data_IF_380121826993
#
_entry.id   IF_380121826993
#
_cell.length_a   1.000
_cell.length_b   1.000
_cell.length_c   1.000
_cell.angle_alpha   90.00
_cell.angle_beta   90.00
_cell.angle_gamma   90.00
#
_symmetry.space_group_name_H-M   'P 1'
#
loop_
_entity.id
_entity.type
_entity.pdbx_description
1 polymer ?
#
# COMPACT_ATOMS: atom_id res chain seq x y z
N UNK A 1 -73.52 14.55 32.74
CA UNK A 1 -72.27 15.08 31.80
C UNK A 1 -71.59 14.05 31.00
N UNK A 2 -70.88 14.55 30.00
CA UNK A 2 -70.60 13.72 29.31
C UNK A 2 -68.69 13.98 29.76
N UNK A 3 -68.01 12.73 29.90
CA UNK A 3 -66.08 13.08 30.02
C UNK A 3 -65.92 12.96 28.74
N UNK A 4 -65.11 14.19 28.35
CA UNK A 4 -64.27 14.29 27.54
C UNK A 4 -62.99 13.09 27.86
N UNK A 5 -62.32 12.69 27.44
CA UNK A 5 -60.71 11.74 27.39
C UNK A 5 -59.89 12.74 26.80
N UNK A 6 -58.90 13.19 27.31
CA UNK A 6 -58.58 13.84 26.59
C UNK A 6 -56.60 13.28 26.15
N UNK A 7 -56.40 12.67 24.80
CA UNK A 7 -55.63 12.05 24.59
C UNK A 7 -54.75 12.95 24.21
N UNK A 8 -53.62 12.74 24.80
CA UNK A 8 -52.61 13.08 24.76
C UNK A 8 -51.08 12.77 23.82
N UNK A 9 -51.07 13.52 22.38
CA UNK A 9 -50.40 12.71 21.79
C UNK A 9 -48.95 13.38 21.83
N UNK A 10 -47.66 12.57 22.18
CA UNK A 10 -46.71 12.63 22.74
C UNK A 10 -45.89 12.63 20.90
N UNK A 11 -45.23 13.70 20.32
CA UNK A 11 -44.89 13.70 19.14
C UNK A 11 -43.27 13.44 19.57
N UNK A 12 -42.38 12.46 19.21
CA UNK A 12 -41.14 12.17 19.57
C UNK A 12 -40.43 12.24 18.12
N UNK A 13 -39.36 13.53 18.09
CA UNK A 13 -38.56 13.80 17.28
C UNK A 13 -37.20 13.17 17.61
N UNK A 14 -37.17 12.24 16.33
CA UNK A 14 -35.88 11.68 16.13
C UNK A 14 -35.06 12.54 15.64
N UNK A 15 -34.21 13.10 15.72
CA UNK A 15 -33.25 14.12 14.88
C UNK A 15 -32.03 12.67 14.88
N UNK A 16 -31.71 12.30 13.53
CA UNK A 16 -30.70 11.73 12.72
C UNK A 16 -29.82 12.84 12.54
N UNK A 17 -28.73 12.89 13.64
CA UNK A 17 -27.07 13.84 13.26
C UNK A 17 -26.64 12.33 12.25
N UNK A 18 -26.59 12.86 10.78
CA UNK A 18 -25.74 12.91 9.64
C UNK A 18 -24.10 13.39 9.58
N UNK A 19 -23.20 12.04 9.87
CA UNK A 19 -21.56 13.04 9.82
C UNK A 19 -21.55 13.43 8.58
N UNK A 20 -21.37 13.91 8.00
CA UNK A 20 -20.35 14.36 6.49
C UNK A 20 -19.08 14.16 6.39
N UNK A 21 -18.37 13.44 5.89
CA UNK A 21 -16.98 13.85 6.00
C UNK A 21 -16.50 14.61 4.53
N UNK A 22 -16.24 15.83 4.19
CA UNK A 22 -15.42 16.10 3.53
C UNK A 22 -14.07 16.30 3.16
N UNK A 23 -13.73 16.66 1.84
CA UNK A 23 -12.10 16.69 1.42
C UNK A 23 -11.71 18.18 1.80
N UNK A 24 -11.62 18.53 2.28
CA UNK A 24 -10.91 19.84 2.67
C UNK A 24 -10.28 20.36 1.49
N UNK A 25 -10.22 20.77 0.67
CA UNK A 25 -9.01 21.50 -0.11
C UNK A 25 -8.86 23.03 0.34
N UNK A 26 -7.32 23.49 0.35
CA UNK A 26 -7.19 24.65 0.83
C UNK A 26 -7.03 25.42 -0.66
N UNK A 27 -7.99 25.52 -1.41
CA UNK A 27 -7.70 26.14 -2.51
C UNK A 27 -8.89 26.37 -3.37
N UNK A 28 -9.01 26.99 -4.53
CA UNK A 28 -10.08 26.82 -5.56
C UNK A 28 -9.97 25.64 -6.20
N UNK A 29 -11.43 24.84 -6.20
CA UNK A 29 -11.86 24.21 -6.69
C UNK A 29 -11.53 23.92 -8.60
N UNK A 30 -11.05 23.30 -8.98
CA UNK A 30 -11.07 23.34 -10.49
C UNK A 30 -11.98 22.01 -10.28
N UNK A 31 -13.20 22.48 -10.79
CA UNK A 31 -14.09 21.09 -11.30
C UNK A 31 -14.13 20.63 -12.71
N UNK A 32 -12.64 19.77 -12.57
CA UNK A 32 -13.00 19.21 -14.00
C UNK A 32 -13.89 18.51 -14.13
N UNK A 33 -14.74 18.69 -15.03
CA UNK A 33 -16.05 17.41 -15.30
C UNK A 33 -15.75 16.19 -15.57
N UNK A 34 -16.30 15.33 -14.92
CA UNK A 34 -15.50 13.73 -14.65
C UNK A 34 -17.30 13.22 -15.32
N UNK A 35 -16.83 13.03 -16.73
CA UNK A 35 -17.85 12.16 -17.90
C UNK A 35 -17.70 10.79 -16.97
N UNK A 36 -19.40 10.40 -16.83
CA UNK A 36 -19.59 9.01 -16.25
C UNK A 36 -19.45 8.20 -17.14
N UNK A 37 -18.48 7.92 -18.20
CA UNK A 37 -18.01 7.10 -18.95
C UNK A 37 -16.41 7.47 -19.24
N UNK A 38 -15.98 7.82 -18.88
CA UNK A 38 -14.69 8.14 -18.54
C UNK A 38 -13.67 7.52 -17.20
N UNK A 39 -12.85 6.69 -17.35
CA UNK A 39 -11.88 6.55 -16.50
C UNK A 39 -11.06 8.04 -15.87
N UNK A 40 -11.44 8.12 -14.34
CA UNK A 40 -10.86 9.04 -14.00
C UNK A 40 -9.79 8.65 -13.19
N UNK A 41 -8.35 9.61 -12.60
CA UNK A 41 -8.04 8.94 -11.77
C UNK A 41 -8.72 9.28 -10.21
N UNK A 42 -8.37 8.43 -9.14
CA UNK A 42 -8.79 8.60 -7.65
C UNK A 42 -8.47 9.79 -7.50
N UNK A 43 -7.33 10.06 -7.22
CA UNK A 43 -6.33 11.15 -6.34
C UNK A 43 -5.16 11.96 -7.44
N UNK A 44 -6.04 12.66 -8.08
CA UNK A 44 -5.18 13.87 -9.33
C UNK A 44 -4.18 14.83 -8.92
N UNK A 45 -3.45 14.40 -8.17
CA UNK A 45 -2.14 16.18 -7.96
C UNK A 45 -1.19 16.43 -9.01
N UNK A 46 -1.91 15.90 -10.06
CA UNK A 46 -1.45 16.87 -11.11
C UNK A 46 -1.77 18.12 -11.47
N UNK A 47 -1.40 19.35 -10.61
CA UNK A 47 -1.30 20.84 -10.93
C UNK A 47 -0.43 20.74 -12.44
N UNK A 48 -0.90 21.44 -13.46
CA UNK A 48 -0.82 21.01 -15.27
C UNK A 48 0.74 21.76 -14.86
N UNK A 49 1.72 21.59 -13.72
CA UNK A 49 2.81 22.25 -14.42
C UNK A 49 3.96 21.65 -13.47
N UNK A 50 4.16 20.34 -14.45
CA UNK A 50 5.63 20.03 -14.52
C UNK A 50 6.34 21.23 -15.11
N UNK A 51 7.52 22.00 -15.18
CA UNK A 51 8.32 22.68 -15.60
C UNK A 51 8.39 22.83 -16.82
N UNK A 52 7.33 22.15 -17.74
CA UNK A 52 7.51 21.90 -19.45
C UNK A 52 6.33 22.37 -19.75
N UNK A 53 5.08 23.49 -19.24
CA UNK A 53 3.79 23.24 -20.00
C UNK A 53 3.51 24.89 -19.81
N UNK A 54 3.91 26.07 -18.71
CA UNK A 54 3.59 26.97 -19.03
C UNK A 54 4.31 27.96 -19.07
N UNK A 55 4.00 29.22 -20.10
CA UNK A 55 5.56 30.17 -20.15
C UNK A 55 5.08 31.44 -18.85
N UNK A 56 4.86 30.81 -17.61
CA UNK A 56 4.92 31.72 -16.61
C UNK A 56 5.83 30.58 -15.55
N UNK A 57 7.30 30.60 -15.45
CA UNK A 57 8.11 29.83 -14.62
C UNK A 57 7.88 30.26 -12.95
N UNK A 58 7.31 30.14 -12.30
CA UNK A 58 7.77 29.92 -10.54
C UNK A 58 6.72 29.16 -10.38
N UNK A 59 6.47 27.84 -9.20
CA UNK A 59 5.96 27.81 -8.40
C UNK A 59 7.25 26.80 -7.62
N UNK A 60 8.23 27.37 -6.87
CA UNK A 60 9.27 26.36 -6.19
C UNK A 60 8.90 25.20 -6.04
N UNK A 61 10.35 24.07 -6.40
CA UNK A 61 10.29 22.44 -6.54
C UNK A 61 9.31 22.02 -5.52
N UNK A 62 9.87 23.07 -4.24
CA UNK A 62 9.79 23.36 -2.45
C UNK A 62 8.52 22.87 -2.44
N UNK A 63 7.08 23.26 -2.89
CA UNK A 63 5.72 23.39 -2.31
C UNK A 63 4.72 22.02 -3.14
N UNK A 64 4.30 21.56 -2.22
CA UNK A 64 3.21 20.37 -2.53
C UNK A 64 3.09 19.32 -3.54
N UNK A 65 4.85 18.51 -3.46
CA UNK A 65 5.08 17.70 -4.63
C UNK A 65 5.03 15.95 -3.79
N UNK A 66 4.43 16.04 -2.65
CA UNK A 66 4.47 14.89 -2.13
C UNK A 66 3.03 14.16 -1.43
N UNK A 67 3.14 12.51 -1.42
CA UNK A 67 2.09 12.46 0.01
C UNK A 67 2.60 11.89 1.32
N UNK A 68 2.50 11.90 2.02
CA UNK A 68 2.56 11.77 3.48
C UNK A 68 2.06 10.63 3.73
N UNK A 69 2.33 9.42 3.96
CA UNK A 69 2.24 7.83 4.35
C UNK A 69 2.33 7.90 6.51
N UNK A 70 1.55 7.02 6.57
CA UNK A 70 1.52 7.20 8.24
C UNK A 70 2.97 6.19 8.75
N UNK A 71 3.95 6.77 9.80
CA UNK A 71 5.07 5.92 10.46
C UNK A 71 4.03 5.05 10.89
N UNK A 72 4.42 3.61 10.52
CA UNK A 72 4.22 2.24 11.19
C UNK A 72 5.16 1.39 11.57
N UNK A 73 4.90 0.81 13.02
CA UNK A 73 6.58 -0.53 13.27
C UNK A 73 5.71 -1.60 12.75
N UNK A 74 6.11 -2.24 11.29
CA UNK A 74 5.32 -3.30 11.29
C UNK A 74 6.28 -4.90 12.54
N UNK A 75 6.97 -4.33 12.96
CA UNK A 75 7.02 -5.21 14.24
C UNK A 75 6.06 -5.60 15.41
N UNK A 76 5.19 -4.61 15.50
CA UNK A 76 3.63 -4.33 16.28
C UNK A 76 2.97 -3.81 16.00
N UNK A 77 2.55 -3.98 14.84
CA UNK A 77 1.32 -3.67 13.97
C UNK A 77 0.48 -4.95 13.95
N UNK A 78 -0.75 -4.36 14.47
CA UNK A 78 -1.92 -5.29 14.11
C UNK A 78 -3.09 -4.88 13.23
N UNK A 79 -3.76 -5.61 11.62
CA UNK A 79 -4.87 -5.15 11.43
C UNK A 79 -5.84 -4.98 12.50
N UNK A 80 -6.36 -4.20 12.56
CA UNK A 80 -7.94 -3.76 13.22
C UNK A 80 -9.22 -4.50 12.38
N UNK A 81 -9.49 -5.76 12.90
CA UNK A 81 -10.45 -6.61 12.16
C UNK A 81 -12.14 -6.58 13.02
N UNK A 82 -13.27 -6.32 12.16
CA UNK A 82 -14.52 -6.79 12.89
C UNK A 82 -14.83 -8.02 11.60
N UNK A 83 -16.32 -7.71 12.13
CA UNK A 83 -17.21 -8.58 11.12
C UNK A 83 -17.58 -8.10 9.82
N UNK A 84 -17.46 -6.88 9.32
CA UNK A 84 -17.27 -6.28 8.32
C UNK A 84 -16.34 -6.13 7.54
N UNK A 85 -15.17 -6.30 8.35
CA UNK A 85 -13.64 -6.22 7.17
C UNK A 85 -13.63 -7.06 5.84
N UNK A 86 -14.19 -7.94 5.87
CA UNK A 86 -14.49 -8.27 4.08
C UNK A 86 -15.33 -8.11 3.06
N UNK A 87 -15.98 -7.16 3.94
CA UNK A 87 -17.18 -6.14 2.77
C UNK A 87 -16.42 -4.80 2.52
N UNK A 88 -15.92 -4.33 3.81
CA UNK A 88 -15.19 -2.86 3.73
C UNK A 88 -13.78 -3.23 2.74
N UNK A 89 -13.47 -3.95 2.47
CA UNK A 89 -11.94 -4.52 2.28
C UNK A 89 -12.12 -5.69 1.73
N UNK A 90 -12.81 -5.56 0.43
CA UNK A 90 -12.83 -7.38 -0.05
C UNK A 90 -11.27 -8.17 -0.88
N UNK A 91 -10.62 -7.42 -0.58
CA UNK A 91 -9.25 -7.97 -0.82
C UNK A 91 -8.37 -7.96 0.49
N UNK A 92 -9.10 -7.58 1.68
CA UNK A 92 -8.26 -8.02 3.17
C UNK A 92 -6.86 -6.75 3.24
N UNK A 93 -7.23 -5.70 2.97
CA UNK A 93 -5.89 -4.70 2.81
C UNK A 93 -4.87 -4.77 1.89
N UNK A 94 -4.94 -6.02 0.90
CA UNK A 94 -4.35 -5.71 -0.30
C UNK A 94 -3.85 -4.47 -1.01
N UNK A 95 -2.60 -4.33 -1.37
CA UNK A 95 -1.94 -2.89 -1.95
C UNK A 95 -2.20 -1.83 -0.74
N UNK A 96 -2.56 -2.03 0.49
CA UNK A 96 -2.30 -0.96 1.78
C UNK A 96 -0.82 -0.56 1.62
N UNK A 97 -0.09 0.79 1.49
CA UNK A 97 1.04 1.24 1.92
C UNK A 97 1.35 1.90 3.32
N UNK A 98 2.38 1.70 3.58
CA UNK A 98 2.82 2.24 5.30
C UNK A 98 4.26 2.64 4.91
N UNK A 99 4.69 4.08 5.49
CA UNK A 99 6.33 3.87 5.77
C UNK A 99 6.19 3.18 7.37
N UNK A 100 7.06 2.17 7.36
CA UNK A 100 7.86 1.00 8.06
C UNK A 100 8.88 2.09 8.69
N UNK A 101 8.97 2.02 10.28
CA UNK A 101 9.79 2.48 10.83
C UNK A 101 10.47 1.57 12.06
N UNK A 102 9.84 0.26 12.07
CA UNK A 102 10.38 -0.70 13.02
C UNK A 102 11.53 -1.62 12.08
N UNK A 103 12.90 -2.03 13.23
CA UNK A 103 13.56 -3.09 12.73
C UNK A 103 13.78 -4.37 13.06
N UNK A 104 13.23 -6.09 12.41
CA UNK A 104 13.12 -6.74 12.61
C UNK A 104 11.91 -7.57 12.50
N UNK A 105 11.65 -8.49 12.83
CA UNK A 105 10.51 -9.73 12.07
C UNK A 105 9.01 -9.04 12.41
N UNK A 106 8.04 -9.15 11.20
CA UNK A 106 6.54 -9.10 11.58
C UNK A 106 5.99 -10.03 12.49
N UNK A 107 4.74 -9.11 12.95
CA UNK A 107 4.02 -10.12 13.54
C UNK A 107 3.56 -11.39 13.01
N UNK A 108 3.03 -12.38 13.57
CA UNK A 108 2.61 -13.72 12.84
C UNK A 108 1.28 -14.40 13.94
N UNK A 109 0.71 -15.23 13.98
CA UNK A 109 0.19 -16.52 14.58
C UNK A 109 -1.18 -15.85 14.85
N UNK A 110 -2.02 -14.81 14.70
CA UNK A 110 -3.27 -14.40 14.86
C UNK A 110 -4.31 -13.70 13.99
N UNK A 111 -5.44 -14.40 13.64
CA UNK A 111 -6.26 -14.35 12.55
C UNK A 111 -6.46 -13.15 11.64
N UNK A 112 -6.13 -11.70 12.70
CA UNK A 112 -5.81 -10.96 11.95
C UNK A 112 -3.96 -10.13 11.35
N UNK A 113 -3.43 -10.76 11.66
CA UNK A 113 -1.91 -11.02 11.31
C UNK A 113 -1.80 -11.93 9.78
N UNK A 114 -0.71 -12.02 8.98
CA UNK A 114 0.30 -12.82 8.25
C UNK A 114 0.28 -14.44 9.00
N UNK A 115 0.20 -15.30 8.37
CA UNK A 115 1.34 -16.59 8.72
C UNK A 115 2.26 -16.45 8.49
N UNK A 116 2.59 -15.50 8.03
CA UNK A 116 4.22 -15.72 7.20
C UNK A 116 5.08 -14.17 7.65
N UNK A 117 5.97 -14.58 8.47
CA UNK A 117 6.67 -12.99 8.79
C UNK A 117 7.61 -12.64 8.04
N UNK A 118 8.36 -11.42 7.86
CA UNK A 118 8.46 -10.65 6.91
C UNK A 118 10.06 -10.01 8.02
N UNK A 119 11.35 -10.04 7.45
CA UNK A 119 12.06 -9.37 8.03
C UNK A 119 11.97 -7.94 7.53
N UNK A 120 11.94 -6.69 8.40
CA UNK A 120 11.57 -5.50 8.15
C UNK A 120 12.52 -4.63 8.27
N UNK A 121 12.97 -3.55 7.53
CA UNK A 121 14.31 -2.62 7.97
C UNK A 121 13.05 -1.29 8.15
N UNK A 122 13.59 -0.06 8.46
CA UNK A 122 12.77 1.24 7.89
C UNK A 122 12.84 1.59 6.23
N UNK A 123 11.57 1.71 5.64
CA UNK A 123 11.42 1.86 4.36
C UNK A 123 9.90 1.66 4.08
N UNK A 124 9.10 2.12 2.75
CA UNK A 124 7.98 1.73 2.52
C UNK A 124 7.82 0.33 2.10
N UNK A 125 6.46 -0.29 2.57
CA UNK A 125 5.99 -1.61 2.36
C UNK A 125 4.07 -1.51 2.03
N UNK A 126 3.87 -2.69 1.01
CA UNK A 126 3.06 -2.76 0.96
C UNK A 126 2.63 -4.25 1.63
N UNK A 127 1.08 -4.19 1.77
CA UNK A 127 0.54 -5.61 2.19
C UNK A 127 -0.25 -6.09 0.57
N UNK A 128 0.50 -7.02 0.90
CA UNK A 128 0.31 -8.09 -0.90
C UNK A 128 -0.57 -9.13 -0.18
N UNK A 129 -1.83 -9.70 -0.66
CA UNK A 129 -2.66 -10.44 -0.44
C UNK A 129 -2.60 -11.39 -1.81
N UNK A 130 -2.26 -12.37 -2.08
CA UNK A 130 -2.26 -13.07 -3.52
C UNK A 130 -4.02 -13.54 -3.48
N UNK A 131 -4.65 -13.50 -2.51
CA UNK A 131 -6.02 -14.33 -3.00
C UNK A 131 -6.98 -13.36 -4.06
N UNK A 132 -6.42 -12.28 -4.87
CA UNK A 132 -7.01 -12.18 -6.20
C UNK A 132 -8.43 -11.80 -6.28
N UNK A 133 -8.96 -11.28 -5.43
CA UNK A 133 -10.21 -11.19 -4.76
C UNK A 133 -11.32 -12.17 -5.26
N UNK A 134 -11.17 -13.44 -4.91
CA UNK A 134 -11.78 -14.52 -5.00
C UNK A 134 -11.93 -14.70 -3.54
N UNK A 135 -13.53 -14.40 -3.35
CA UNK A 135 -13.75 -14.68 -1.96
C UNK A 135 -14.12 -16.43 -1.83
N UNK A 136 -13.01 -16.94 -1.27
CA UNK A 136 -12.46 -17.98 0.06
C UNK A 136 -12.23 -19.11 -0.39
N UNK A 137 -10.91 -19.14 0.74
CA UNK A 137 -11.06 -17.94 1.79
C UNK A 137 -9.91 -16.73 1.44
N UNK A 138 -10.16 -15.38 1.33
CA UNK A 138 -9.29 -14.17 1.30
C UNK A 138 -9.56 -14.10 2.74
N UNK A 139 -8.29 -14.05 3.60
CA UNK A 139 -8.34 -13.68 5.47
C UNK A 139 -6.78 -12.89 5.00
N UNK A 140 -6.57 -12.30 5.70
CA UNK A 140 -5.12 -11.23 6.22
C UNK A 140 -4.55 -12.42 6.58
N UNK A 141 -4.30 -13.77 6.82
CA UNK A 141 -3.46 -14.92 7.19
C UNK A 141 -2.77 -15.44 5.93
N UNK A 142 -3.81 -14.59 4.97
CA UNK A 142 -2.43 -15.57 3.42
C UNK A 142 -1.79 -14.48 3.33
N UNK A 143 -1.51 -12.86 3.47
CA UNK A 143 -0.82 -12.09 3.10
C UNK A 143 0.30 -11.99 3.65
N UNK A 144 0.98 -10.83 3.70
CA UNK A 144 2.64 -10.89 4.17
C UNK A 144 2.94 -9.64 3.45
N UNK A 145 3.67 -8.39 4.16
CA UNK A 145 4.32 -7.27 3.71
C UNK A 145 5.72 -7.77 2.79
N UNK A 146 5.40 -6.84 1.64
CA UNK A 146 6.91 -6.61 1.09
C UNK A 146 7.36 -5.25 1.24
N UNK A 147 8.59 -5.17 1.39
CA UNK A 147 9.30 -3.82 0.90
C UNK A 147 8.88 -3.69 -0.48
N UNK A 148 8.81 -2.28 -1.09
CA UNK A 148 8.54 -1.69 -2.36
C UNK A 148 9.77 -1.41 -3.07
N UNK A 149 11.03 -2.04 -2.65
CA UNK A 149 12.37 -1.31 -2.67
C UNK A 149 13.86 -2.23 -2.86
N UNK A 150 13.67 -3.69 -2.73
CA UNK A 150 14.70 -4.13 -1.97
C UNK A 150 14.88 -5.47 -2.59
N UNK A 151 14.26 -5.95 -3.87
CA UNK A 151 14.65 -7.03 -4.88
C UNK A 151 15.80 -6.64 -5.65
N UNK A 152 16.99 -6.15 -5.17
CA UNK A 152 18.09 -5.90 -5.81
C UNK A 152 19.22 -6.07 -5.39
N UNK A 153 20.61 -6.02 -5.81
CA UNK A 153 21.78 -5.73 -5.82
C UNK A 153 22.41 -4.37 -5.45
N UNK A 154 22.80 -4.04 -4.46
CA UNK A 154 23.00 -2.54 -4.51
C UNK A 154 24.69 -2.48 -4.77
N UNK A 155 25.11 -1.12 -5.67
CA UNK A 155 26.39 -1.13 -5.82
C UNK A 155 27.18 -1.17 -4.39
N UNK A 156 26.70 -0.47 -3.34
CA UNK A 156 27.55 -0.82 -2.55
C UNK A 156 27.33 -1.90 -1.57
N UNK A 157 26.89 -2.95 -1.99
CA UNK A 157 26.66 -4.24 -1.20
C UNK A 157 25.03 -4.44 -0.61
N UNK A 158 24.61 -5.28 -0.38
CA UNK A 158 23.29 -5.93 0.73
C UNK A 158 24.31 -6.20 2.04
N UNK A 159 23.60 -5.54 3.23
CA UNK A 159 23.56 -6.18 4.76
C UNK A 159 22.34 -6.86 4.79
N UNK A 160 22.88 -7.88 5.67
CA UNK A 160 21.71 -8.59 6.63
C UNK A 160 20.98 -9.84 5.83
N UNK A 161 22.33 -10.25 4.50
CA UNK A 161 21.76 -11.36 3.17
C UNK A 161 21.70 -12.64 4.29
N UNK A 162 20.54 -13.75 3.68
CA UNK A 162 20.86 -15.38 4.14
C UNK A 162 21.44 -16.14 3.12
N UNK A 163 22.09 -16.55 3.05
CA UNK A 163 23.25 -17.15 1.84
C UNK A 163 22.17 -18.23 1.27
N UNK A 164 20.99 -18.91 2.43
CA UNK A 164 20.48 -19.86 1.98
C UNK A 164 19.00 -19.15 0.65
N UNK A 165 18.76 -18.16 1.17
CA UNK A 165 17.70 -17.07 0.39
C UNK A 165 17.55 -15.99 -0.64
N UNK A 166 19.24 -15.53 -0.47
CA UNK A 166 19.31 -14.43 -0.94
C UNK A 166 20.87 -14.77 -1.48
N UNK A 167 20.88 -14.30 -2.77
CA UNK A 167 22.02 -14.85 -3.70
C UNK A 167 22.15 -13.47 -5.14
N UNK A 168 23.05 -13.39 -5.74
CA UNK A 168 23.19 -12.92 -6.75
C UNK A 168 23.29 -14.55 -7.67
N UNK A 169 22.23 -14.44 -8.77
CA UNK A 169 22.08 -15.79 -9.81
C UNK A 169 20.96 -16.03 -9.91
N UNK A 170 20.90 -16.98 -10.96
CA UNK A 170 19.58 -18.16 -11.73
C UNK A 170 19.13 -19.03 -10.46
N UNK A 171 17.41 -19.11 -10.24
CA UNK A 171 16.71 -20.09 -9.81
C UNK A 171 16.69 -20.99 -10.23
N UNK A 172 17.52 -21.27 -12.12
CA UNK A 172 16.77 -22.01 -12.85
C UNK A 172 18.48 -22.98 -13.96
N UNK A 173 17.89 -23.50 -14.74
CA UNK A 173 18.91 -24.06 -15.56
C UNK A 173 19.51 -23.17 -16.32
N UNK A 174 20.11 -21.94 -15.97
CA UNK A 174 20.65 -21.07 -17.29
C UNK A 174 21.87 -20.61 -15.98
N UNK A 175 22.59 -20.54 -16.94
CA UNK A 175 24.11 -19.69 -16.97
C UNK A 175 23.86 -18.06 -16.28
N UNK A 176 24.83 -17.73 -15.14
CA UNK A 176 24.72 -16.68 -14.29
C UNK A 176 26.23 -15.73 -14.98
N UNK A 177 25.92 -14.86 -15.71
CA UNK A 177 26.99 -14.01 -16.25
C UNK A 177 26.72 -12.66 -16.00
N UNK A 178 28.05 -12.04 -15.84
CA UNK A 178 28.75 -10.82 -15.85
C UNK A 178 29.50 -10.35 -17.25
N UNK A 179 28.95 -8.99 -17.24
CA UNK A 179 29.51 -8.41 -18.42
C UNK A 179 30.28 -7.03 -18.12
N UNK A 180 30.91 -6.73 -19.29
CA UNK A 180 31.37 -5.40 -19.41
C UNK A 180 31.25 -4.96 -20.39
N UNK A 181 31.14 -4.17 -20.90
CA UNK A 181 31.12 -2.92 -22.59
C UNK A 181 30.37 -4.16 -23.44
N UNK A 182 29.49 -5.30 -22.75
CA UNK A 182 28.88 -6.51 -23.61
C UNK A 182 29.34 -7.60 -23.90
N UNK A 183 30.41 -7.28 -23.33
CA UNK A 183 31.57 -8.62 -23.25
C UNK A 183 31.76 -9.34 -21.78
N UNK A 184 31.22 -10.96 -22.30
CA UNK A 184 31.34 -11.59 -20.75
C UNK A 184 33.22 -11.12 -20.39
N UNK A 185 32.90 -11.83 -18.96
CA UNK A 185 33.68 -11.44 -18.49
C UNK A 185 34.08 -12.45 -17.32
N UNK A 186 33.24 -13.14 -16.52
CA UNK A 186 32.69 -14.26 -15.41
C UNK A 186 31.35 -15.01 -16.05
N UNK A 187 31.45 -16.28 -15.81
CA UNK A 187 30.39 -16.94 -16.02
C UNK A 187 30.04 -17.86 -15.11
N UNK A 188 29.32 -18.49 -14.43
CA UNK A 188 28.88 -19.70 -13.31
C UNK A 188 27.92 -20.50 -14.48
N UNK A 189 28.52 -21.71 -15.11
CA UNK A 189 27.09 -22.16 -15.59
C UNK A 189 26.20 -22.80 -14.68
N UNK A 190 25.54 -23.42 -15.30
CA UNK A 190 24.06 -24.16 -14.43
C UNK A 190 24.73 -25.49 -14.03
N UNK A 191 25.41 -25.86 -14.11
CA UNK A 191 26.60 -27.47 -13.75
C UNK A 191 27.56 -27.08 -12.41
N UNK A 192 27.52 -25.49 -12.41
CA UNK A 192 28.61 -24.65 -11.40
C UNK A 192 30.01 -24.92 -11.95
N UNK A 193 30.43 -24.88 -13.11
CA UNK A 193 31.80 -24.80 -13.92
C UNK A 193 31.45 -23.28 -13.55
N UNK A 194 32.88 -22.45 -13.17
CA UNK A 194 33.28 -21.36 -13.35
C UNK A 194 34.77 -20.82 -14.57
N UNK A 195 34.73 -19.85 -15.04
CA UNK A 195 35.19 -19.43 -16.70
C UNK A 195 35.07 -17.93 -16.85
#
# INVERSE_FOLDING_TARGET
MKKNKNTILALLFLTSCGLSAQMQFNGPTINTNISTNASSSFFNVSKAFSSASVGTPSLSNNFGKGLVFSDTDLTTFEFVTDSSTGVDFPRYFDGMVVYNTGTGKTMTGKSNLPSVSTDVTPGFYYFYNPNNGNRNPSSITTGVWKPMSDNAWKLLGNSGTNPATNFIGTTDAVDFIAKTNNQERLRISSSGNVG
#
